data_IF_477418171515
#
_entry.id   IF_477418171515
#
_cell.length_a   1.000
_cell.length_b   1.000
_cell.length_c   1.000
_cell.angle_alpha   90.00
_cell.angle_beta   90.00
_cell.angle_gamma   90.00
#
_symmetry.space_group_name_H-M   'P 1'
#
loop_
_entity.id
_entity.type
_entity.pdbx_description
1 polymer ?
#
# COMPACT_ATOMS: atom_id res chain seq x y z
N UNK A 1 0.95 -7.63 -5.71
CA UNK A 1 1.43 -6.21 -5.59
C UNK A 1 0.46 -5.09 -5.95
N UNK A 2 0.29 -5.06 -7.50
CA UNK A 2 -1.22 -3.94 -7.68
C UNK A 2 -1.83 -3.97 -6.83
N UNK A 3 -3.56 -5.09 -6.87
CA UNK A 3 -4.37 -5.31 -6.24
C UNK A 3 -3.82 -5.11 -4.70
N UNK A 4 -2.97 -5.21 -4.51
CA UNK A 4 -2.93 -4.88 -2.87
C UNK A 4 -2.50 -3.50 -2.58
N UNK A 5 -2.14 -3.04 -3.23
CA UNK A 5 -1.99 -1.29 -2.82
C UNK A 5 -3.41 -0.58 -2.78
N UNK A 6 -4.63 -1.36 -2.66
CA UNK A 6 -5.86 -0.75 -2.86
C UNK A 6 -5.88 -1.25 -1.39
N UNK A 7 -5.32 -1.73 -0.60
CA UNK A 7 -5.04 -1.59 0.66
C UNK A 7 -4.69 -0.75 1.70
N UNK A 8 -4.13 0.14 0.95
CA UNK A 8 -3.36 1.74 1.88
C UNK A 8 -3.54 2.78 0.98
N UNK A 9 -3.39 3.63 1.06
CA UNK A 9 -3.81 5.05 0.34
C UNK A 9 -3.05 5.17 -0.68
N UNK A 10 -2.10 4.21 -1.34
CA UNK A 10 -1.67 4.89 -2.03
C UNK A 10 -2.28 5.26 -3.60
N UNK A 11 -3.87 4.60 -3.63
CA UNK A 11 -4.78 5.35 -4.92
C UNK A 11 -5.02 6.62 -4.74
N UNK A 12 -5.14 7.14 -3.84
CA UNK A 12 -5.47 8.84 -3.13
C UNK A 12 -3.86 9.64 -3.04
N UNK A 13 -2.68 8.93 -2.85
CA UNK A 13 -1.81 9.64 -2.51
C UNK A 13 -0.80 10.13 -3.78
N UNK A 14 -0.52 8.48 -4.84
CA UNK A 14 0.18 8.64 -6.05
C UNK A 14 -0.55 8.36 -7.39
N UNK A 15 -0.19 8.82 -8.61
CA UNK A 15 -0.56 8.55 -9.61
C UNK A 15 -0.20 7.45 -10.19
N UNK A 16 -1.52 7.02 -10.78
CA UNK A 16 -1.47 5.22 -11.24
C UNK A 16 -0.16 4.68 -11.93
N UNK A 17 0.64 5.58 -12.39
CA UNK A 17 1.69 5.12 -12.67
C UNK A 17 3.11 4.71 -11.77
N UNK A 18 2.96 6.00 -10.80
CA UNK A 18 4.40 5.61 -10.11
C UNK A 18 3.65 4.43 -9.14
N UNK A 19 2.23 4.21 -8.92
CA UNK A 19 1.95 2.54 -8.11
C UNK A 19 2.05 2.09 -8.92
N UNK A 20 2.43 1.50 -10.43
CA UNK A 20 2.52 0.73 -11.22
C UNK A 20 4.30 0.23 -11.14
N UNK A 21 4.93 1.50 -11.20
CA UNK A 21 6.47 1.67 -11.25
C UNK A 21 6.67 0.62 -10.02
N UNK A 22 6.37 1.34 -8.71
CA UNK A 22 6.48 0.91 -7.39
C UNK A 22 6.12 -0.78 -7.09
N UNK A 23 5.02 -1.26 -7.88
CA UNK A 23 4.98 -2.57 -7.65
C UNK A 23 5.63 -3.38 -8.94
N UNK A 24 6.23 -2.57 -10.15
CA UNK A 24 6.98 -4.12 -10.71
C UNK A 24 8.38 -4.00 -9.67
N UNK A 25 9.20 -2.56 -8.75
CA UNK A 25 9.90 -3.24 -8.12
C UNK A 25 9.91 -3.98 -6.91
N UNK A 26 8.77 -3.51 -6.09
CA UNK A 26 8.47 -4.53 -5.06
C UNK A 26 8.69 -6.15 -5.57
N UNK A 27 7.69 -6.02 -6.95
CA UNK A 27 7.14 -7.70 -7.66
C UNK A 27 9.04 -8.31 -7.70
N UNK A 28 9.71 -7.34 -8.63
CA UNK A 28 11.35 -7.82 -8.70
C UNK A 28 11.88 -8.04 -7.51
N UNK A 29 11.65 -7.45 -6.41
CA UNK A 29 12.65 -7.56 -4.86
C UNK A 29 11.98 -9.06 -4.29
N UNK A 30 10.54 -9.13 -4.34
CA UNK A 30 9.84 -10.57 -3.96
C UNK A 30 10.16 -11.66 -4.45
N UNK A 31 10.45 -11.37 -5.47
CA UNK A 31 11.23 -12.60 -6.93
C UNK A 31 12.89 -12.68 -6.47
N UNK A 32 13.25 -11.99 -5.98
CA UNK A 32 15.13 -11.97 -6.17
C UNK A 32 15.39 -11.87 -7.55
N UNK A 33 15.00 -10.52 -8.74
CA UNK A 33 15.18 -10.44 -9.56
C UNK A 33 15.21 -9.08 -9.72
N UNK A 34 16.28 -8.29 -8.71
CA UNK A 34 16.36 -6.75 -8.72
C UNK A 34 17.11 -6.63 -9.44
N UNK A 35 17.97 -7.37 -10.01
CA UNK A 35 19.59 -7.32 -11.02
C UNK A 35 18.99 -7.14 -12.56
N UNK A 36 17.43 -7.41 -12.68
CA UNK A 36 16.71 -7.96 -14.24
C UNK A 36 16.39 -6.50 -14.84
N UNK A 37 15.77 -5.39 -13.48
CA UNK A 37 14.74 -4.06 -13.86
C UNK A 37 16.13 -3.43 -13.42
N UNK A 38 17.33 -3.26 -12.77
CA UNK A 38 17.85 -2.13 -12.30
C UNK A 38 18.64 -1.96 -13.63
N UNK A 39 19.43 -2.08 -14.97
CA UNK A 39 19.29 -1.30 -16.04
C UNK A 39 18.25 -0.35 -16.37
N UNK A 40 17.13 -1.11 -16.75
CA UNK A 40 15.59 -0.78 -17.14
C UNK A 40 15.10 0.72 -15.96
N UNK A 41 15.43 0.67 -15.09
CA UNK A 41 14.96 1.99 -13.78
C UNK A 41 15.59 3.28 -14.61
N UNK A 42 16.99 3.58 -14.63
CA UNK A 42 17.41 4.73 -15.13
C UNK A 42 16.40 5.36 -16.19
N UNK A 43 16.31 4.73 -17.42
CA UNK A 43 16.14 4.92 -18.68
C UNK A 43 14.32 5.97 -18.80
N UNK A 44 13.78 5.17 -17.37
CA UNK A 44 12.41 5.81 -17.20
C UNK A 44 12.61 7.49 -16.45
N UNK A 45 11.42 8.38 -17.37
CA UNK A 45 11.66 9.64 -17.26
C UNK A 45 10.98 10.35 -16.08
N UNK A 46 11.05 9.61 -14.78
CA UNK A 46 10.06 9.45 -13.35
C UNK A 46 10.59 9.79 -12.46
N UNK A 47 9.68 10.42 -11.23
CA UNK A 47 10.05 10.94 -10.38
C UNK A 47 10.21 10.15 -9.39
N UNK A 48 11.55 9.30 -9.04
CA UNK A 48 11.63 8.32 -8.37
C UNK A 48 11.82 8.55 -6.76
N UNK A 49 12.07 10.13 -6.06
CA UNK A 49 11.56 10.47 -5.10
C UNK A 49 10.33 9.57 -4.74
N UNK A 50 9.12 9.92 -5.51
CA UNK A 50 7.80 9.31 -5.53
C UNK A 50 7.66 7.87 -4.74
N UNK A 51 8.80 7.36 -6.22
CA UNK A 51 8.47 5.48 -6.72
C UNK A 51 8.67 5.32 -4.88
N UNK A 52 10.04 5.82 -4.51
CA UNK A 52 10.31 5.10 -2.99
C UNK A 52 9.64 5.24 -2.25
N UNK A 53 9.18 6.31 -2.30
CA UNK A 53 8.10 6.77 -0.96
C UNK A 53 7.09 5.56 -0.84
N UNK A 54 6.40 5.95 -2.22
CA UNK A 54 5.19 4.32 -2.67
C UNK A 54 5.64 2.82 -2.50
N UNK A 55 6.77 2.48 -2.74
CA UNK A 55 7.57 1.50 -2.21
C UNK A 55 7.34 0.71 -0.77
N UNK A 56 8.28 2.53 -0.35
CA UNK A 56 8.09 2.17 0.94
C UNK A 56 6.58 1.86 2.00
N UNK A 57 5.61 2.50 1.28
CA UNK A 57 4.49 2.21 1.62
C UNK A 57 3.37 1.02 1.44
N UNK A 58 4.38 0.40 0.26
CA UNK A 58 3.66 -0.54 0.04
C UNK A 58 4.19 -1.71 1.13
N UNK A 59 5.66 -1.71 1.84
CA UNK A 59 6.41 -2.72 2.03
C UNK A 59 5.58 -2.62 3.59
N UNK A 60 5.18 -1.46 4.28
CA UNK A 60 4.93 -1.18 5.48
C UNK A 60 3.40 -1.71 5.49
N UNK A 61 2.66 -1.29 4.34
CA UNK A 61 1.22 -2.29 4.19
C UNK A 61 1.92 -3.77 4.34
N UNK A 62 2.74 -4.55 3.85
CA UNK A 62 2.89 -6.10 3.66
C UNK A 62 3.44 -6.14 5.21
N UNK A 63 4.06 -5.72 5.93
CA UNK A 63 4.27 -5.70 7.21
C UNK A 63 3.59 -5.97 8.26
N UNK A 64 2.36 -4.73 7.81
CA UNK A 64 0.98 -4.83 9.00
C UNK A 64 0.11 -6.26 8.60
N UNK A 65 0.11 -6.29 7.37
CA UNK A 65 -0.84 -7.24 7.14
C UNK A 65 0.12 -8.70 7.34
N UNK A 66 0.71 -9.15 7.98
CA UNK A 66 1.57 -9.94 8.18
C UNK A 66 1.35 -10.67 9.88
N UNK A 67 0.73 -9.35 10.21
CA UNK A 67 0.56 -9.40 11.63
C UNK A 67 -0.73 -9.15 12.12
N UNK A 68 -1.74 -8.72 11.36
CA UNK A 68 -2.92 -8.24 11.39
C UNK A 68 -3.80 -9.51 11.01
N UNK A 69 -4.49 -10.01 12.07
CA UNK A 69 -5.67 -11.56 12.13
C UNK A 69 -7.05 -10.51 11.74
N UNK A 70 -7.39 -10.46 10.45
CA UNK A 70 -8.58 -9.56 10.42
C UNK A 70 -9.87 -10.72 11.37
N UNK A 71 -9.86 -12.12 11.47
CA UNK A 71 -11.08 -12.34 12.47
C UNK A 71 -11.00 -12.37 13.76
N UNK A 72 -9.81 -11.74 14.41
CA UNK A 72 -9.33 -11.42 16.19
C UNK A 72 -9.59 -10.05 15.77
N UNK A 73 -8.97 -9.22 15.18
CA UNK A 73 -9.04 -8.07 15.39
C UNK A 73 -9.84 -6.71 15.11
N UNK A 74 -10.69 -7.27 14.05
CA UNK A 74 -12.12 -6.32 13.26
C UNK A 74 -13.18 -6.22 14.28
N UNK A 75 -13.26 -7.53 15.11
CA UNK A 75 -14.67 -7.00 16.03
C UNK A 75 -14.61 -6.26 17.27
N UNK A 76 -12.93 -6.15 17.75
CA UNK A 76 -12.87 -5.15 18.62
C UNK A 76 -12.96 -3.47 18.06
N UNK A 77 -12.82 -3.59 16.92
CA UNK A 77 -12.34 -2.32 16.40
C UNK A 77 -13.40 -1.78 15.91
N UNK A 78 -14.71 -2.60 15.59
CA UNK A 78 -16.12 -2.20 15.02
C UNK A 78 -16.84 -1.46 16.27
N UNK A 79 -16.47 -2.07 17.62
CA UNK A 79 -17.05 -1.48 19.12
C UNK A 79 -16.51 -0.24 19.60
N UNK A 80 -15.21 0.32 18.50
CA UNK A 80 -14.49 1.23 19.14
C UNK A 80 -14.55 2.72 18.08
N UNK A 81 -15.76 2.22 17.16
CA UNK A 81 -15.89 2.96 16.15
C UNK A 81 -16.71 4.15 16.62
N UNK A 82 -16.62 5.82 16.42
CA UNK A 82 -17.93 6.52 16.58
C UNK A 82 -19.21 5.93 16.61
N UNK A 83 -19.69 6.31 17.14
CA UNK A 83 -21.11 5.85 16.91
C UNK A 83 -22.12 7.10 16.57
N UNK A 84 -23.15 6.61 15.49
CA UNK A 84 -24.17 7.63 15.23
C UNK A 84 -24.66 8.62 16.80
N UNK A 85 -24.75 9.68 16.87
CA UNK A 85 -25.61 10.04 17.84
C UNK A 85 -26.68 10.21 17.46
N UNK A 86 -28.00 9.57 17.54
CA UNK A 86 -29.91 9.74 17.33
C UNK A 86 -30.21 11.00 17.44
N UNK A 87 -29.11 11.64 18.20
CA UNK A 87 -30.14 13.13 17.96
C UNK A 87 -31.07 13.43 19.73
N UNK A 88 -31.60 14.13 20.06
CA UNK A 88 -32.90 13.87 20.42
C UNK A 88 -34.42 13.08 20.41
N UNK A 89 -34.49 12.48 20.90
CA UNK A 89 -35.73 11.60 21.07
C UNK A 89 -36.80 12.52 21.35
N UNK A 90 -37.61 12.89 20.60
CA UNK A 90 -38.90 13.84 20.75
C UNK A 90 -39.97 12.99 21.74
#
# INVERSE_FOLDING_TARGET
VANDSLRSDCSLLYPPHIIAISCIIVGAELMNREKDIKMWLPELSVDFEKVYDCVNTLFAMYKTWKTFDEKEHVKPLFDKLPKINPGPTF
#
